data_IF_483202537687
#
_entry.id   IF_483202537687
#
_cell.length_a   1.000
_cell.length_b   1.000
_cell.length_c   1.000
_cell.angle_alpha   90.00
_cell.angle_beta   90.00
_cell.angle_gamma   90.00
#
_symmetry.space_group_name_H-M   'P 1'
#
loop_
_entity.id
_entity.type
_entity.pdbx_description
1 polymer ?
#
# COMPACT_ATOMS: atom_id res chain seq x y z
N UNK A 1 12.14 -14.40 -2.48
CA UNK A 1 11.21 -14.72 -3.00
C UNK A 1 10.76 -13.00 -3.85
N UNK A 2 9.92 -12.84 -4.29
CA UNK A 2 9.15 -11.79 -5.66
C UNK A 2 8.04 -10.66 -4.43
N UNK A 3 8.32 -10.23 -3.38
CA UNK A 3 7.58 -9.24 -2.25
C UNK A 3 7.29 -8.21 -3.42
N UNK A 4 5.97 -8.18 -3.71
CA UNK A 4 5.15 -7.00 -4.18
C UNK A 4 5.20 -5.63 -3.55
N UNK A 5 4.91 -5.71 -2.52
CA UNK A 5 4.49 -4.34 -2.11
C UNK A 5 5.34 -4.09 -0.35
N UNK A 6 6.21 -3.18 -0.23
CA UNK A 6 7.04 -2.79 0.50
C UNK A 6 6.39 -1.95 1.56
N UNK A 7 5.91 -1.82 2.73
CA UNK A 7 5.75 -0.92 3.67
C UNK A 7 6.40 -0.44 4.58
N UNK A 8 6.75 0.85 4.82
CA UNK A 8 7.75 1.74 5.48
C UNK A 8 6.80 2.25 6.86
N UNK A 9 7.07 2.25 8.26
CA UNK A 9 6.39 2.96 9.10
C UNK A 9 7.61 3.12 10.15
N UNK A 10 8.03 4.74 10.33
CA UNK A 10 8.52 5.32 10.99
C UNK A 10 8.01 5.84 12.23
N UNK A 11 8.50 6.05 13.31
CA UNK A 11 8.12 6.90 14.34
C UNK A 11 6.92 7.53 14.42
N UNK A 12 7.10 8.63 13.27
CA UNK A 12 6.19 9.65 12.93
C UNK A 12 4.77 9.15 12.11
N UNK A 13 4.94 7.97 11.50
CA UNK A 13 3.99 7.31 10.72
C UNK A 13 3.11 6.71 11.49
N UNK A 14 3.66 5.81 12.81
CA UNK A 14 3.51 5.45 13.66
C UNK A 14 2.36 6.16 14.68
N UNK A 15 2.26 7.33 15.11
CA UNK A 15 2.05 8.43 15.76
C UNK A 15 1.00 9.29 15.21
N UNK A 16 1.11 9.04 13.86
CA UNK A 16 -0.15 9.63 12.62
C UNK A 16 -0.98 8.19 12.24
N UNK A 17 -0.84 7.29 12.26
CA UNK A 17 -1.57 6.26 12.44
C UNK A 17 -1.36 6.36 10.48
N UNK A 18 -0.61 6.60 9.76
CA UNK A 18 0.42 6.58 8.38
C UNK A 18 0.89 5.48 8.11
N UNK A 19 1.40 4.77 6.89
CA UNK A 19 2.17 4.19 6.50
C UNK A 19 2.80 4.11 4.92
N UNK A 20 3.87 4.17 5.01
CA UNK A 20 4.63 4.61 3.48
C UNK A 20 4.64 3.36 2.41
N UNK A 21 4.04 3.60 1.06
CA UNK A 21 4.46 1.97 0.69
C UNK A 21 5.12 2.01 -0.65
N UNK A 22 5.48 1.44 -1.09
CA UNK A 22 7.00 1.40 -2.19
C UNK A 22 6.41 -0.13 -3.38
N UNK A 23 5.95 0.08 -4.35
CA UNK A 23 5.81 -1.12 -4.96
C UNK A 23 6.83 -1.19 -6.16
N UNK A 24 7.20 -2.47 -5.86
CA UNK A 24 8.45 -2.64 -7.47
C UNK A 24 8.06 -2.59 -8.18
N UNK A 25 6.53 -2.83 -9.16
CA UNK A 25 6.26 -2.33 -10.44
C UNK A 25 6.15 -0.90 -10.81
N UNK A 26 6.10 0.44 -9.42
CA UNK A 26 6.01 1.43 -9.89
C UNK A 26 6.59 2.91 -8.99
N UNK A 27 7.48 2.05 -8.20
CA UNK A 27 8.53 3.01 -7.78
C UNK A 27 7.93 3.29 -6.33
N UNK A 28 7.94 4.65 -5.57
CA UNK A 28 7.13 4.92 -4.51
C UNK A 28 5.87 5.32 -4.56
N UNK A 29 4.98 5.14 -3.73
CA UNK A 29 3.33 5.48 -4.06
C UNK A 29 3.44 7.06 -3.23
N UNK A 30 3.74 7.28 -2.21
CA UNK A 30 3.94 7.96 -0.91
C UNK A 30 3.40 6.95 0.32
N UNK A 31 2.97 8.30 1.35
CA UNK A 31 2.62 8.02 2.54
C UNK A 31 0.54 8.32 2.45
N UNK A 32 -0.01 7.47 2.94
CA UNK A 32 -1.33 6.91 3.05
C UNK A 32 -1.85 6.24 4.74
N UNK A 33 -3.36 6.69 5.08
CA UNK A 33 -3.33 6.09 6.33
C UNK A 33 -3.62 4.49 6.02
N UNK A 34 -2.92 4.43 7.77
CA UNK A 34 -2.86 2.71 7.52
C UNK A 34 -4.52 2.31 7.55
N UNK A 35 -5.22 2.72 8.48
CA UNK A 35 -6.29 2.17 7.97
C UNK A 35 -7.31 1.74 6.97
N UNK A 36 -7.26 3.41 6.20
CA UNK A 36 -7.74 3.47 4.74
C UNK A 36 -6.63 2.20 3.84
N UNK A 37 -5.67 2.14 3.96
CA UNK A 37 -4.58 1.40 2.93
C UNK A 37 -4.65 -0.29 3.87
N UNK A 38 -5.41 -0.60 4.47
CA UNK A 38 -5.92 -1.79 5.23
C UNK A 38 -7.17 -2.29 4.55
N UNK A 39 -8.10 -0.75 4.63
CA UNK A 39 -9.73 -1.48 3.80
C UNK A 39 -9.60 -1.19 2.56
N UNK A 40 -8.71 -0.63 1.27
CA UNK A 40 -8.48 -1.04 0.53
C UNK A 40 -7.73 -2.36 -0.33
N UNK A 41 -6.76 -2.72 0.66
CA UNK A 41 -6.42 -3.35 0.39
C UNK A 41 -7.24 -5.15 0.70
N UNK A 42 -7.71 -4.74 1.93
CA UNK A 42 -9.07 -6.06 2.20
C UNK A 42 -10.06 -6.08 0.68
N UNK A 43 -10.54 -4.94 0.00
CA UNK A 43 -10.66 -4.86 -0.65
C UNK A 43 -10.57 -5.19 -2.26
N UNK A 44 -9.82 -5.10 -2.42
CA UNK A 44 -8.64 -5.86 -3.31
C UNK A 44 -8.24 -7.18 -3.56
N UNK A 45 -7.97 -7.90 -2.18
CA UNK A 45 -8.13 -9.40 -2.21
C UNK A 45 -9.18 -10.05 -2.30
N UNK A 46 -9.96 -9.63 -1.85
CA UNK A 46 -11.87 -10.15 -1.75
C UNK A 46 -12.28 -9.96 -3.09
N UNK A 47 -11.66 -9.04 -4.00
CA UNK A 47 -12.11 -8.61 -5.32
C UNK A 47 -10.78 -9.60 -6.18
N UNK A 48 -10.47 -10.63 -5.66
CA UNK A 48 -9.55 -11.51 -6.21
C UNK A 48 -8.99 -11.26 -7.59
N UNK A 49 -8.46 -9.69 -7.75
CA UNK A 49 -7.88 -9.41 -9.02
C UNK A 49 -6.51 -9.18 -8.43
N UNK A 50 -5.83 -9.35 -9.45
CA UNK A 50 -4.39 -9.98 -9.14
C UNK A 50 -3.68 -8.48 -9.25
N UNK A 51 -2.61 -7.92 -8.01
CA UNK A 51 -2.39 -6.45 -7.92
C UNK A 51 -2.10 -5.36 -9.20
N UNK A 52 -3.19 -4.74 -9.38
CA UNK A 52 -3.32 -3.95 -11.07
C UNK A 52 -3.88 -2.61 -11.02
N UNK A 53 -4.20 -2.08 -9.19
CA UNK A 53 -4.69 -0.88 -9.49
C UNK A 53 -3.63 0.18 -8.92
N UNK A 54 -2.57 0.06 -10.09
CA UNK A 54 -1.66 1.02 -10.32
C UNK A 54 -2.03 1.89 -11.46
N UNK A 55 -3.08 1.34 -12.03
CA UNK A 55 -3.65 2.07 -13.38
C UNK A 55 -4.11 3.39 -12.81
N UNK A 56 -3.25 4.85 -13.43
CA UNK A 56 -4.57 5.77 -13.52
C UNK A 56 -4.18 6.34 -14.66
N UNK A 57 -5.34 6.25 -15.27
CA UNK A 57 -5.23 7.15 -16.88
C UNK A 57 -5.09 9.04 -16.81
#
# INVERSE_FOLDING_TARGET
MKVPYMLIVGEKEEKEGLVSVRVRKRGNIGTVHLNEFIDNIKSEIESKSTPSMLKKE
#
